data_IF_972803490449
#
_entry.id   IF_972803490449
#
_cell.length_a   1.000
_cell.length_b   1.000
_cell.length_c   1.000
_cell.angle_alpha   90.00
_cell.angle_beta   90.00
_cell.angle_gamma   90.00
#
_symmetry.space_group_name_H-M   'P 1'
#
loop_
_entity.id
_entity.type
_entity.pdbx_description
1 polymer ?
#
# COMPACT_ATOMS: atom_id res chain seq x y z
N UNK A 1 -27.72 12.02 23.92
CA UNK A 1 -27.70 12.93 22.41
C UNK A 1 -26.75 11.80 22.14
N UNK A 2 -27.29 10.45 21.30
CA UNK A 2 -26.62 9.50 20.45
C UNK A 2 -26.33 10.18 19.02
N UNK A 3 -24.72 10.28 18.99
CA UNK A 3 -24.30 10.96 17.43
C UNK A 3 -24.83 9.45 16.38
N UNK A 4 -24.73 9.81 15.30
CA UNK A 4 -25.86 9.04 14.55
C UNK A 4 -23.99 8.17 13.62
N UNK A 5 -24.60 7.18 14.20
CA UNK A 5 -23.10 6.65 13.73
C UNK A 5 -23.60 5.31 11.90
N UNK A 6 -24.37 6.41 11.37
CA UNK A 6 -25.02 5.61 10.01
C UNK A 6 -24.03 6.38 9.30
N UNK A 7 -23.13 7.13 9.00
CA UNK A 7 -22.51 8.14 8.15
C UNK A 7 -21.34 7.74 7.17
N UNK A 8 -20.38 7.01 7.72
CA UNK A 8 -19.12 6.29 7.41
C UNK A 8 -19.24 4.86 7.00
N UNK A 9 -19.83 4.30 6.82
CA UNK A 9 -20.32 2.80 6.25
C UNK A 9 -20.23 2.97 5.06
N UNK A 10 -21.16 3.63 4.73
CA UNK A 10 -21.95 3.53 3.28
C UNK A 10 -20.51 3.94 2.66
N UNK A 11 -19.51 5.33 3.06
CA UNK A 11 -18.50 5.78 2.42
C UNK A 11 -17.41 4.76 1.97
N UNK A 12 -17.06 4.09 3.02
CA UNK A 12 -16.15 3.37 3.02
C UNK A 12 -16.27 1.79 2.25
N UNK A 13 -17.90 1.32 2.31
CA UNK A 13 -18.20 0.48 1.27
C UNK A 13 -18.03 0.75 -0.19
N UNK A 14 -18.38 2.54 -0.73
CA UNK A 14 -18.42 3.34 -2.65
C UNK A 14 -17.22 2.73 -2.39
N UNK A 15 -15.71 3.40 -1.44
CA UNK A 15 -14.29 3.37 -1.86
C UNK A 15 -13.60 2.04 -1.84
N UNK A 16 -14.09 0.91 -1.29
CA UNK A 16 -14.09 -0.18 -1.15
C UNK A 16 -13.87 -1.36 -2.55
N UNK A 17 -15.60 -0.93 -3.22
CA UNK A 17 -15.98 -1.37 -4.45
C UNK A 17 -15.49 -0.37 -5.03
N UNK A 18 -14.99 0.82 -5.50
CA UNK A 18 -14.10 1.24 -6.63
C UNK A 18 -12.81 0.89 -6.89
N UNK A 19 -11.83 0.54 -5.29
CA UNK A 19 -10.83 -0.15 -5.36
C UNK A 19 -10.68 -1.71 -6.25
N UNK A 20 -12.06 -2.52 -5.54
CA UNK A 20 -12.09 -3.89 -6.34
C UNK A 20 -12.40 -3.84 -7.57
N UNK A 21 -13.01 -2.79 -8.17
CA UNK A 21 -13.47 -2.72 -9.69
C UNK A 21 -12.11 -1.81 -10.02
N UNK A 22 -11.82 -1.28 -9.81
CA UNK A 22 -10.44 -0.56 -10.85
C UNK A 22 -8.90 -1.54 -10.72
N UNK A 23 -8.63 -2.42 -9.86
CA UNK A 23 -7.81 -3.28 -9.31
C UNK A 23 -8.09 -4.74 -10.21
N UNK A 24 -9.61 -4.98 -10.50
CA UNK A 24 -9.78 -6.51 -11.18
C UNK A 24 -9.66 -5.85 -12.55
N UNK A 25 -9.68 -4.76 -13.06
CA UNK A 25 -9.43 -4.08 -14.22
C UNK A 25 -8.10 -4.30 -14.88
N UNK A 26 -7.36 -3.92 -13.70
CA UNK A 26 -5.81 -3.77 -14.43
C UNK A 26 -4.73 -4.98 -13.98
N UNK A 27 -5.37 -5.94 -13.26
CA UNK A 27 -4.52 -6.91 -12.78
C UNK A 27 -4.52 -8.06 -13.72
N UNK A 28 -5.10 -8.11 -14.45
CA UNK A 28 -5.28 -9.03 -15.19
C UNK A 28 -4.50 -8.93 -16.63
N UNK A 29 -4.68 -7.39 -17.50
CA UNK A 29 -3.68 -7.16 -18.48
C UNK A 29 -2.21 -7.24 -17.89
N UNK A 30 -1.57 -8.25 -18.51
CA UNK A 30 0.04 -8.27 -17.71
C UNK A 30 1.02 -7.56 -18.80
N UNK A 31 0.56 -7.48 -19.85
CA UNK A 31 1.22 -6.90 -21.04
C UNK A 31 1.92 -5.08 -21.52
N UNK A 32 0.93 -4.49 -20.47
CA UNK A 32 1.22 -2.81 -20.87
C UNK A 32 0.97 -2.60 -18.75
N UNK A 33 1.72 -1.26 -19.12
CA UNK A 33 1.75 -0.86 -17.89
C UNK A 33 0.29 -0.09 -17.64
N UNK A 34 -0.49 -0.02 -16.52
CA UNK A 34 -1.80 0.23 -15.83
C UNK A 34 -1.44 1.73 -16.62
N UNK A 35 -2.67 2.02 -16.49
CA UNK A 35 -2.78 3.45 -16.93
C UNK A 35 -2.73 4.54 -15.75
N UNK A 36 -1.50 5.33 -15.94
CA UNK A 36 -1.62 6.30 -14.56
C UNK A 36 -2.66 6.83 -13.99
N UNK A 37 -3.39 7.36 -14.87
CA UNK A 37 -5.06 8.09 -14.23
C UNK A 37 -5.55 6.88 -13.22
N UNK A 38 -5.88 5.57 -13.40
CA UNK A 38 -6.07 4.32 -12.55
C UNK A 38 -5.45 4.36 -11.63
N UNK A 39 -3.90 4.26 -11.64
CA UNK A 39 -3.00 3.69 -10.58
C UNK A 39 -3.25 5.42 -9.56
N UNK A 40 -3.60 6.59 -9.87
CA UNK A 40 -4.36 7.98 -9.51
C UNK A 40 -4.98 7.82 -8.38
N UNK A 41 -6.05 7.09 -9.34
CA UNK A 41 -7.31 6.59 -8.64
C UNK A 41 -7.41 5.63 -7.61
N UNK A 42 -6.63 4.60 -7.46
CA UNK A 42 -6.32 4.00 -6.26
C UNK A 42 -5.43 4.42 -5.04
N UNK A 43 -4.41 5.07 -5.88
CA UNK A 43 -3.49 6.06 -4.60
C UNK A 43 -4.74 6.72 -3.81
N UNK A 44 -5.74 7.57 -4.35
CA UNK A 44 -6.52 9.04 -4.12
C UNK A 44 -7.69 7.98 -2.80
N UNK A 45 -8.08 6.35 -3.43
CA UNK A 45 -9.09 5.59 -2.48
C UNK A 45 -8.27 5.25 -1.20
N UNK A 46 -6.94 4.92 -1.36
CA UNK A 46 -6.27 4.66 -0.15
C UNK A 46 -5.61 5.32 0.76
N UNK A 47 -5.28 6.60 0.05
CA UNK A 47 -5.47 7.35 0.89
C UNK A 47 -6.95 8.41 1.43
N UNK A 48 -7.87 8.45 1.15
CA UNK A 48 -8.91 7.89 1.96
C UNK A 48 -8.98 7.60 2.93
N UNK A 49 -8.78 6.19 2.73
CA UNK A 49 -8.73 4.75 4.04
C UNK A 49 -8.37 5.11 5.06
N UNK A 50 -6.95 5.75 4.24
CA UNK A 50 -5.69 5.89 5.36
C UNK A 50 -5.69 7.24 6.77
N UNK A 51 -6.10 8.43 5.73
CA UNK A 51 -7.31 9.12 6.77
C UNK A 51 -8.32 9.03 7.88
N UNK A 52 -8.40 7.78 8.27
CA UNK A 52 -9.63 7.68 9.50
C UNK A 52 -7.88 7.49 10.21
N UNK A 53 -8.76 8.05 12.06
CA UNK A 53 -7.77 7.62 12.97
C UNK A 53 -7.49 6.44 13.36
N UNK A 54 -6.38 6.30 13.83
CA UNK A 54 -6.10 5.03 13.97
C UNK A 54 -6.73 3.51 14.33
N UNK A 55 -7.72 4.29 15.83
CA UNK A 55 -8.76 3.81 16.24
C UNK A 55 -9.80 2.88 15.35
N UNK A 56 -10.21 3.85 15.03
CA UNK A 56 -10.77 3.49 13.75
C UNK A 56 -11.00 2.22 12.54
N UNK A 57 -9.03 2.96 12.15
CA UNK A 57 -8.92 1.92 11.23
C UNK A 57 -8.99 0.74 11.90
N UNK A 58 -7.79 0.45 13.05
CA UNK A 58 -7.98 -0.67 13.70
C UNK A 58 -9.19 -1.96 13.49
N UNK A 59 -10.09 -0.80 13.68
CA UNK A 59 -11.78 -1.50 13.80
C UNK A 59 -11.97 -1.80 12.32
N UNK A 60 -11.40 -1.29 11.91
CA UNK A 60 -12.32 -1.99 10.10
C UNK A 60 -10.98 -2.91 9.22
N UNK A 61 -9.68 -3.08 10.20
CA UNK A 61 -8.90 -3.77 9.50
C UNK A 61 -9.22 -4.86 8.72
N UNK A 62 -9.45 -5.78 9.71
CA UNK A 62 -10.29 -7.07 9.77
C UNK A 62 -11.37 -7.37 8.42
N UNK A 63 -12.03 -6.31 8.68
CA UNK A 63 -13.05 -5.83 7.35
C UNK A 63 -12.25 -5.95 6.04
N UNK A 64 -11.36 -4.97 6.19
CA UNK A 64 -10.91 -4.63 4.52
C UNK A 64 -9.75 -5.78 3.95
N UNK A 65 -9.05 -6.57 5.12
CA UNK A 65 -7.76 -8.04 4.91
C UNK A 65 -8.84 -8.70 4.23
N UNK A 66 -10.38 -8.98 4.61
CA UNK A 66 -11.22 -9.52 4.04
C UNK A 66 -11.64 -9.34 2.68
N UNK A 67 -10.92 -8.36 1.56
CA UNK A 67 -11.81 -8.00 0.59
C UNK A 67 -10.80 -8.41 -0.50
N UNK A 68 -11.35 -8.47 -1.51
CA UNK A 68 -10.50 -8.64 -3.32
C UNK A 68 -9.23 -7.78 -2.79
N UNK A 69 -9.54 -6.41 -3.21
CA UNK A 69 -8.38 -5.28 -3.15
C UNK A 69 -6.89 -5.87 -2.78
N UNK A 70 -6.79 -6.17 -1.67
CA UNK A 70 -5.46 -6.32 -0.63
C UNK A 70 -4.46 -7.03 -1.75
N UNK A 71 -5.33 -8.33 -2.38
CA UNK A 71 -4.71 -9.13 -2.68
C UNK A 71 -4.45 -8.83 -4.10
N UNK A 72 -5.09 -8.26 -4.76
CA UNK A 72 -5.06 -7.79 -6.20
C UNK A 72 -4.52 -5.91 -6.57
N UNK A 73 -4.05 -5.63 -5.45
CA UNK A 73 -3.19 -4.28 -5.02
C UNK A 73 -2.08 -5.21 -5.04
N UNK A 74 -1.54 -5.84 -4.20
CA UNK A 74 -0.51 -6.92 -3.90
C UNK A 74 0.55 -7.66 -5.47
N UNK A 75 -0.48 -7.88 -6.25
CA UNK A 75 -0.48 -8.24 -7.77
C UNK A 75 0.10 -7.11 -8.56
N UNK A 76 -0.35 -6.35 -8.60
CA UNK A 76 -0.28 -5.13 -9.31
C UNK A 76 0.76 -4.28 -9.06
N UNK A 77 1.11 -4.05 -7.62
CA UNK A 77 2.44 -3.63 -6.78
C UNK A 77 3.86 -4.28 -7.26
N UNK A 78 3.64 -5.77 -7.34
CA UNK A 78 4.42 -6.77 -7.74
C UNK A 78 4.89 -6.97 -9.04
N UNK A 79 4.07 -6.61 -9.87
CA UNK A 79 4.36 -6.27 -11.12
C UNK A 79 4.88 -5.19 -11.88
N UNK A 80 4.40 -3.80 -10.91
CA UNK A 80 5.31 -2.48 -10.97
C UNK A 80 6.93 -2.40 -10.81
N UNK A 81 6.69 -2.97 -9.24
CA UNK A 81 8.25 -3.42 -8.70
C UNK A 81 8.97 -4.22 -9.55
N UNK A 82 8.70 -5.54 -10.34
CA UNK A 82 9.49 -5.68 -10.78
C UNK A 82 9.78 -5.51 -12.34
N UNK A 83 9.29 -4.61 -12.95
CA UNK A 83 9.39 -3.79 -14.24
C UNK A 83 10.30 -2.62 -13.84
N UNK A 84 11.78 -3.37 -15.40
CA UNK A 84 13.07 -3.18 -15.41
C UNK A 84 12.36 -1.77 -16.23
N UNK A 85 13.07 -0.84 -15.61
CA UNK A 85 13.26 0.53 -16.20
C UNK A 85 11.88 1.36 -16.21
N UNK A 86 11.09 1.38 -15.19
CA UNK A 86 9.92 1.86 -14.87
C UNK A 86 10.05 3.29 -14.96
N UNK A 87 8.77 3.76 -15.26
CA UNK A 87 9.42 5.28 -14.86
C UNK A 87 8.80 6.12 -13.93
N UNK A 88 9.54 6.92 -13.13
CA UNK A 88 9.92 7.25 -12.04
C UNK A 88 8.45 7.70 -11.68
N UNK A 89 7.45 8.17 -12.20
CA UNK A 89 6.05 8.46 -12.04
C UNK A 89 5.11 7.29 -11.50
N UNK A 90 5.83 6.33 -11.56
CA UNK A 90 5.04 4.95 -11.34
C UNK A 90 5.29 4.66 -10.54
N UNK A 91 7.16 4.67 -9.64
CA UNK A 91 7.72 4.55 -8.85
C UNK A 91 7.29 4.74 -7.37
N UNK A 92 7.20 6.40 -7.86
CA UNK A 92 6.54 6.99 -7.14
C UNK A 92 5.25 6.71 -6.13
N UNK A 93 4.10 6.50 -7.75
CA UNK A 93 2.67 6.00 -6.96
C UNK A 93 3.01 4.63 -6.35
N UNK A 94 3.73 3.58 -6.60
CA UNK A 94 3.48 2.31 -6.00
C UNK A 94 4.35 2.64 -4.58
N UNK A 95 5.47 3.59 -4.28
CA UNK A 95 5.43 3.70 -3.22
C UNK A 95 4.08 4.47 -2.06
N UNK A 96 3.36 5.11 -2.84
CA UNK A 96 2.48 6.03 -1.90
C UNK A 96 1.47 4.91 -1.54
N UNK A 97 1.30 4.37 -2.88
CA UNK A 97 -0.08 3.59 -2.77
C UNK A 97 0.51 2.05 -1.53
N UNK A 98 2.25 1.60 -1.51
CA UNK A 98 2.31 0.56 -0.40
C UNK A 98 2.37 0.99 0.93
N UNK A 99 2.53 2.80 1.10
CA UNK A 99 2.49 3.34 2.36
C UNK A 99 1.06 3.39 2.71
N UNK A 100 -0.11 3.94 2.24
CA UNK A 100 -1.28 3.42 2.52
C UNK A 100 -1.68 2.53 2.42
N UNK A 101 -1.90 1.55 1.85
CA UNK A 101 -2.29 0.18 1.87
C UNK A 101 -1.73 -0.50 3.19
N UNK A 102 -0.27 -0.29 3.67
CA UNK A 102 0.51 -0.48 5.14
C UNK A 102 -0.30 -0.22 6.42
N UNK A 103 -0.66 1.02 6.22
CA UNK A 103 -1.94 2.22 6.77
C UNK A 103 -3.13 1.55 7.38
N UNK A 104 -3.38 0.91 6.18
CA UNK A 104 -4.90 0.68 6.33
C UNK A 104 -5.04 -0.94 6.54
N UNK A 105 -3.71 -1.83 6.53
CA UNK A 105 -4.24 -2.97 6.27
C UNK A 105 -3.44 -3.85 7.47
N UNK A 106 -2.47 -3.26 7.66
CA UNK A 106 -1.56 -3.43 9.15
C UNK A 106 -0.23 -4.47 8.45
N UNK A 107 -0.25 -5.58 9.32
CA UNK A 107 0.66 -6.70 9.45
C UNK A 107 0.05 -7.89 8.51
N UNK A 108 -0.74 -7.53 9.03
CA UNK A 108 -1.98 -8.68 8.17
C UNK A 108 -2.01 -9.09 6.32
N UNK A 109 -1.47 -7.55 5.95
CA UNK A 109 -1.59 -7.69 4.44
C UNK A 109 -0.30 -8.45 3.96
N UNK A 110 0.61 -8.67 4.31
CA UNK A 110 1.66 -9.21 3.42
C UNK A 110 2.66 -10.55 4.60
N UNK A 111 1.53 -10.87 5.16
CA UNK A 111 1.78 -12.24 6.11
C UNK A 111 1.46 -13.33 5.04
N UNK A 112 0.52 -13.23 4.21
CA UNK A 112 0.35 -14.41 3.33
C UNK A 112 1.27 -14.30 2.07
N UNK A 113 2.17 -13.28 1.77
CA UNK A 113 2.98 -13.37 1.05
C UNK A 113 4.67 -12.41 1.56
N UNK A 114 5.21 -13.63 2.06
CA UNK A 114 6.58 -12.91 2.65
C UNK A 114 7.47 -12.43 1.77
N UNK A 115 7.34 -13.41 0.64
CA UNK A 115 8.13 -12.83 -0.79
C UNK A 115 8.32 -11.65 -1.16
N UNK A 116 6.89 -11.08 -1.01
CA UNK A 116 6.92 -9.71 -1.24
C UNK A 116 7.23 -8.54 -0.84
N UNK A 117 7.41 -8.99 0.79
CA UNK A 117 7.71 -8.04 1.33
C UNK A 117 8.58 -8.32 1.58
N UNK A 118 9.76 -9.07 1.87
CA UNK A 118 11.16 -9.00 1.61
C UNK A 118 11.43 -8.11 0.60
N UNK A 119 10.70 -8.35 -0.86
CA UNK A 119 11.27 -7.66 -1.92
C UNK A 119 10.64 -6.39 -1.90
N UNK A 120 9.33 -5.50 -1.09
CA UNK A 120 9.01 -3.97 -0.59
C UNK A 120 10.35 -3.47 0.18
N UNK A 121 10.49 -4.32 1.19
CA UNK A 121 11.52 -3.89 2.25
C UNK A 121 12.86 -3.68 1.52
N UNK A 122 13.38 -4.60 0.74
CA UNK A 122 14.52 -4.42 0.17
C UNK A 122 14.44 -3.17 -0.51
N UNK A 123 13.31 -2.97 -1.94
CA UNK A 123 13.51 -1.79 -2.73
C UNK A 123 13.20 -0.18 -1.28
N UNK A 124 12.23 -0.55 -0.74
CA UNK A 124 12.22 0.98 -0.36
C UNK A 124 13.56 1.44 0.85
N UNK A 125 13.93 0.53 1.30
CA UNK A 125 15.04 0.53 1.73
C UNK A 125 16.39 1.31 1.10
N UNK A 126 16.08 0.64 -0.38
CA UNK A 126 17.07 0.77 -1.70
C UNK A 126 17.02 2.62 -2.14
N UNK A 127 15.56 2.94 -2.21
CA UNK A 127 15.18 4.25 -2.56
C UNK A 127 15.33 5.11 -1.24
N UNK A 128 15.42 4.61 -0.46
CA UNK A 128 15.54 5.79 1.06
C UNK A 128 16.96 6.09 0.65
N UNK A 129 17.63 5.08 0.75
CA UNK A 129 19.44 5.36 0.30
C UNK A 129 19.39 6.54 -1.11
N UNK A 130 19.04 6.66 -2.09
CA UNK A 130 19.15 7.43 -3.10
C UNK A 130 18.48 8.63 -3.16
N UNK A 131 17.19 8.67 -1.84
CA UNK A 131 16.44 9.72 -2.06
C UNK A 131 17.54 10.79 -0.93
N UNK A 132 18.29 9.85 0.41
CA UNK A 132 19.17 10.25 1.42
C UNK A 132 20.38 10.91 0.62
N UNK A 133 20.86 10.45 -0.31
CA UNK A 133 22.15 11.05 -1.68
C UNK A 133 22.38 12.18 -2.28
N UNK A 134 20.69 13.00 -2.67
CA UNK A 134 20.70 13.78 -3.17
C UNK A 134 20.01 14.51 -2.62
N UNK A 135 19.97 14.97 -1.13
CA UNK A 135 19.33 15.79 -0.53
C UNK A 135 18.82 17.18 -0.95
N UNK A 136 19.26 17.65 -1.53
CA UNK A 136 19.07 19.13 -2.43
C UNK A 136 17.58 18.55 -3.17
N UNK A 137 17.35 17.73 -3.83
CA UNK A 137 16.47 17.01 -4.88
C UNK A 137 15.51 16.34 -4.02
N UNK A 138 15.05 15.98 -3.00
CA UNK A 138 14.55 15.31 -2.30
C UNK A 138 12.94 15.77 -2.05
N UNK A 139 11.88 14.60 -2.76
CA UNK A 139 10.64 14.66 -2.86
C UNK A 139 9.77 14.35 -0.80
N UNK A 140 9.71 15.05 -0.69
CA UNK A 140 9.07 15.04 0.38
C UNK A 140 8.17 13.64 0.38
N UNK A 141 7.39 13.77 -0.30
CA UNK A 141 5.75 12.93 -0.02
C UNK A 141 6.62 11.36 -0.29
N UNK A 142 7.55 11.21 -1.08
CA UNK A 142 8.27 10.18 -1.22
C UNK A 142 9.22 9.63 -0.19
N UNK A 143 9.72 10.85 0.34
CA UNK A 143 10.87 10.35 1.54
C UNK A 143 9.72 10.12 2.94
N UNK A 144 8.49 10.82 2.96
CA UNK A 144 7.46 10.02 3.78
C UNK A 144 7.01 8.54 3.72
N UNK A 145 6.77 8.56 2.75
CA UNK A 145 6.27 7.17 2.34
C UNK A 145 7.46 6.24 2.22
N UNK A 146 8.38 6.25 2.05
CA UNK A 146 9.37 5.22 2.69
C UNK A 146 9.93 5.38 3.81
N UNK A 147 10.06 6.48 4.98
CA UNK A 147 10.06 6.02 6.41
C UNK A 147 8.86 5.42 6.84
N UNK A 148 7.66 5.61 6.40
CA UNK A 148 6.50 4.70 6.47
C UNK A 148 6.73 3.11 6.48
N UNK A 149 7.19 3.32 5.65
CA UNK A 149 7.38 1.56 5.20
C UNK A 149 8.57 1.31 5.98
N UNK A 150 9.50 1.68 5.81
CA UNK A 150 10.54 1.10 7.08
C UNK A 150 9.70 0.68 8.38
N UNK A 151 9.02 1.79 9.10
CA UNK A 151 8.42 1.37 10.28
C UNK A 151 7.75 0.45 10.39
N UNK A 152 6.69 0.19 9.01
CA UNK A 152 5.68 -0.98 9.21
C UNK A 152 6.32 -1.75 9.15
N UNK A 153 7.64 -2.09 8.38
CA UNK A 153 8.49 -2.90 8.10
C UNK A 153 9.17 -3.68 9.64
N UNK A 154 9.63 -2.90 10.48
CA UNK A 154 9.76 -2.63 11.77
C UNK A 154 8.83 -3.23 12.64
N UNK A 155 7.63 -3.38 12.88
CA UNK A 155 6.65 -3.47 13.04
C UNK A 155 6.48 -5.07 12.56
N UNK A 156 6.42 -5.34 11.38
CA UNK A 156 6.28 -6.55 11.01
C UNK A 156 7.29 -7.69 12.12
N UNK A 157 8.21 -6.93 11.80
CA UNK A 157 9.84 -7.91 12.57
C UNK A 157 9.39 -8.28 14.16
N UNK A 158 8.74 -6.98 15.04
CA UNK A 158 8.65 -6.86 16.24
C UNK A 158 7.19 -7.36 17.01
N UNK A 159 6.36 -7.52 16.23
CA UNK A 159 4.93 -8.38 16.65
C UNK A 159 4.98 -9.89 16.24
N UNK A 160 5.74 -10.06 15.44
CA UNK A 160 5.73 -11.74 15.29
C UNK A 160 7.20 -12.21 14.57
N UNK A 161 7.77 -13.36 15.44
CA UNK A 161 8.89 -14.01 15.28
C UNK A 161 9.36 -14.54 14.35
N UNK A 162 8.05 -15.45 13.34
CA UNK A 162 7.81 -16.19 12.40
C UNK A 162 7.98 -15.42 11.29
N UNK A 163 8.40 -14.48 11.20
CA UNK A 163 8.68 -13.46 9.93
C UNK A 163 10.49 -13.92 9.14
N UNK A 164 10.96 -14.11 10.39
CA UNK A 164 12.91 -14.31 10.27
C UNK A 164 12.91 -15.92 10.58
N UNK A 165 11.90 -16.74 9.88
CA UNK A 165 12.12 -17.89 9.53
C UNK A 165 12.76 -18.25 8.16
N UNK A 166 14.39 -19.19 8.67
CA UNK A 166 15.01 -19.10 7.41
C UNK A 166 14.27 -20.38 6.33
N UNK A 167 14.04 -19.39 5.49
CA UNK A 167 13.86 -19.91 3.77
C UNK A 167 15.14 -19.88 3.36
#
# INVERSE_FOLDING_TARGET
>A
MEEEGYSNDWFLDDINSSLNTILAMIKTDTQQLPQLDLLGQIRQCLECLACSSPEEMASQRARFVSLSWPADLRVVLQRLFRTFGIPEEYVRLSYEMSNFASQCLGNDWLRSDLKFLKLLASLSSGRLRVILDEPDKVDIDQLIACLHLQEFFIGCVEDDADWLGDD
#
